data_IF_201336289618
#
_entry.id   IF_201336289618
#
_cell.length_a   1.000
_cell.length_b   1.000
_cell.length_c   1.000
_cell.angle_alpha   90.00
_cell.angle_beta   90.00
_cell.angle_gamma   90.00
#
_symmetry.space_group_name_H-M   'P 1'
#
loop_
_entity.id
_entity.type
_entity.pdbx_description
1 polymer ?
#
# COMPACT_ATOMS: atom_id res chain seq x y z
N UNK A 1 4.97 3.17 -24.46
CA UNK A 1 4.90 4.28 -23.58
C UNK A 1 4.45 3.71 -22.31
N UNK A 2 5.52 3.52 -21.03
CA UNK A 2 5.17 3.79 -19.91
C UNK A 2 4.00 4.50 -19.28
N UNK A 3 2.77 4.03 -19.14
CA UNK A 3 1.32 4.76 -18.99
C UNK A 3 1.57 5.64 -17.54
N UNK A 4 2.31 6.71 -16.85
CA UNK A 4 2.26 7.53 -15.96
C UNK A 4 1.26 7.81 -14.93
N UNK A 5 1.60 6.78 -13.71
CA UNK A 5 0.49 6.07 -12.96
C UNK A 5 0.01 7.91 -12.20
N UNK A 6 -0.72 8.86 -12.36
CA UNK A 6 -1.02 10.02 -11.38
C UNK A 6 -2.11 9.13 -10.23
N UNK A 7 -1.84 10.25 -9.32
CA UNK A 7 -2.23 10.06 -7.67
C UNK A 7 -3.71 9.69 -8.01
N UNK A 8 -4.40 10.62 -8.92
CA UNK A 8 -6.22 10.62 -9.30
C UNK A 8 -6.31 9.33 -9.65
N UNK A 9 -5.36 8.87 -11.29
CA UNK A 9 -5.95 7.54 -11.86
C UNK A 9 -5.74 6.09 -10.16
N UNK A 10 -4.85 5.82 -9.90
CA UNK A 10 -4.89 5.45 -8.52
C UNK A 10 -5.39 5.51 -7.37
N UNK A 11 -6.43 6.30 -7.06
CA UNK A 11 -7.27 6.63 -6.53
C UNK A 11 -8.51 6.00 -7.30
N UNK A 12 -9.06 6.52 -8.00
CA UNK A 12 -10.20 5.70 -9.04
C UNK A 12 -9.62 4.36 -9.21
N UNK A 13 -8.94 3.70 -9.54
CA UNK A 13 -8.74 1.96 -9.33
C UNK A 13 -8.75 2.01 -8.22
N UNK A 14 -8.41 2.60 -7.40
CA UNK A 14 -8.61 1.69 -5.92
C UNK A 14 -10.12 1.53 -5.58
N UNK A 15 -10.71 2.61 -6.14
CA UNK A 15 -12.44 2.74 -5.51
C UNK A 15 -13.11 2.10 -6.72
N UNK A 16 -12.80 1.85 -7.97
CA UNK A 16 -13.65 0.87 -8.44
C UNK A 16 -13.20 -1.01 -8.33
N UNK A 17 -11.69 -0.57 -7.90
CA UNK A 17 -11.40 -2.44 -7.18
C UNK A 17 -12.36 -2.30 -6.17
N UNK A 18 -13.02 -1.90 -5.03
CA UNK A 18 -13.31 -2.00 -3.89
C UNK A 18 -15.05 -2.01 -4.08
N UNK A 19 -15.46 -1.32 -4.88
CA UNK A 19 -16.85 -1.60 -5.29
C UNK A 19 -17.29 -2.92 -5.92
N UNK A 20 -16.11 -2.89 -6.97
CA UNK A 20 -16.30 -4.85 -7.73
C UNK A 20 -16.26 -5.99 -6.81
N UNK A 21 -15.25 -5.57 -5.89
CA UNK A 21 -14.93 -6.33 -4.89
C UNK A 21 -16.71 -6.99 -3.38
N UNK A 22 -17.14 -5.93 -3.33
CA UNK A 22 -18.10 -5.65 -2.93
C UNK A 22 -19.49 -6.14 -3.84
N UNK A 23 -19.52 -5.96 -4.45
CA UNK A 23 -20.79 -6.19 -5.74
C UNK A 23 -20.38 -7.59 -5.93
N UNK A 24 -19.34 -8.51 -6.54
CA UNK A 24 -19.30 -9.76 -6.29
C UNK A 24 -19.39 -10.75 -5.02
N UNK A 25 -19.01 -9.77 -3.49
CA UNK A 25 -19.50 -10.67 -2.52
C UNK A 25 -21.07 -10.77 -2.30
N UNK A 26 -21.47 -9.92 -2.82
CA UNK A 26 -23.32 -9.28 -2.68
C UNK A 26 -23.93 -10.57 -3.74
N UNK A 27 -23.51 -10.41 -4.93
CA UNK A 27 -23.88 -11.51 -5.73
C UNK A 27 -23.56 -12.88 -5.63
N UNK A 28 -22.39 -13.40 -4.97
CA UNK A 28 -22.03 -14.70 -4.29
C UNK A 28 -22.93 -15.18 -3.36
N UNK A 29 -23.53 -14.31 -2.18
CA UNK A 29 -24.43 -14.08 -0.98
C UNK A 29 -26.10 -14.31 -1.66
N UNK A 30 -26.03 -13.55 -2.49
CA UNK A 30 -27.38 -13.71 -3.46
C UNK A 30 -28.00 -14.81 -4.25
N UNK A 31 -26.80 -15.43 -5.08
CA UNK A 31 -26.52 -16.49 -5.58
C UNK A 31 -26.86 -17.74 -4.30
N UNK A 32 -26.43 -17.77 -3.28
CA UNK A 32 -26.44 -19.40 -2.39
C UNK A 32 -27.60 -18.51 -1.37
N UNK A 33 -28.32 -17.72 -1.38
CA UNK A 33 -29.29 -17.25 -0.15
C UNK A 33 -30.79 -16.99 -0.74
N UNK A 34 -30.90 -16.15 -2.24
CA UNK A 34 -31.67 -15.34 -2.58
C UNK A 34 -32.34 -14.51 -2.19
N UNK A 35 -31.64 -13.78 -1.30
CA UNK A 35 -32.19 -12.56 -0.12
C UNK A 35 -31.21 -11.55 -0.24
N UNK A 36 -31.82 -10.58 -1.77
CA UNK A 36 -31.27 -8.83 -1.75
C UNK A 36 -30.32 -8.68 -0.62
N UNK A 37 -31.66 -8.07 0.78
CA UNK A 37 -31.16 -7.64 1.58
C UNK A 37 -30.18 -7.95 2.05
N UNK A 38 -30.08 -9.34 2.70
CA UNK A 38 -29.52 -10.08 3.76
C UNK A 38 -27.73 -10.05 2.54
N UNK A 39 -27.94 -9.96 1.66
CA UNK A 39 -26.50 -10.22 0.61
C UNK A 39 -26.04 -8.46 0.73
N UNK A 40 -26.88 -7.55 0.87
CA UNK A 40 -26.42 -5.72 0.86
C UNK A 40 -25.86 -6.12 2.38
N UNK A 41 -26.11 -6.49 3.84
CA UNK A 41 -25.79 -6.18 4.88
C UNK A 41 -24.26 -6.83 4.94
N UNK A 42 -24.41 -8.13 4.16
CA UNK A 42 -23.11 -9.00 4.01
C UNK A 42 -22.31 -7.73 3.75
N UNK A 43 -22.24 -7.27 2.32
CA UNK A 43 -21.27 -6.82 1.86
C UNK A 43 -21.22 -5.30 2.40
N UNK A 44 -21.78 -4.70 3.06
CA UNK A 44 -21.93 -3.47 3.87
C UNK A 44 -20.68 -3.32 5.09
N UNK A 45 -21.24 -4.75 5.78
CA UNK A 45 -20.27 -5.64 6.59
C UNK A 45 -18.63 -5.70 6.20
N UNK A 46 -18.79 -6.34 5.02
CA UNK A 46 -17.48 -6.84 4.76
C UNK A 46 -16.27 -5.74 4.55
N UNK A 47 -16.67 -4.56 4.16
CA UNK A 47 -16.41 -2.88 3.96
C UNK A 47 -15.64 -2.66 4.94
N UNK A 48 -16.76 -3.08 6.14
CA UNK A 48 -15.71 -2.23 7.43
C UNK A 48 -14.64 -3.25 7.83
N UNK A 49 -14.67 -5.07 8.14
CA UNK A 49 -14.67 -5.74 8.46
C UNK A 49 -12.91 -5.99 7.87
N UNK A 50 -13.03 -5.78 6.72
CA UNK A 50 -11.53 -5.45 5.55
C UNK A 50 -11.11 -4.38 5.72
N UNK A 51 -11.49 -2.89 6.47
CA UNK A 51 -10.67 -2.02 6.82
C UNK A 51 -9.41 -2.80 8.41
N UNK A 52 -10.71 -3.23 9.32
CA UNK A 52 -10.05 -3.60 10.52
C UNK A 52 -8.94 -4.75 10.44
N UNK A 53 -9.15 -5.93 9.24
CA UNK A 53 -8.16 -6.72 9.29
C UNK A 53 -7.01 -6.18 8.57
N UNK A 54 -6.97 -5.84 7.40
CA UNK A 54 -6.39 -5.28 6.82
C UNK A 54 -5.25 -4.40 7.68
N UNK A 55 -5.84 -3.38 8.47
CA UNK A 55 -5.10 -2.39 9.91
C UNK A 55 -3.84 -3.60 10.25
N UNK A 56 -5.02 -4.45 11.27
CA UNK A 56 -4.55 -5.48 11.72
C UNK A 56 -3.49 -6.34 11.26
N UNK A 57 -4.07 -6.93 9.77
CA UNK A 57 -2.88 -7.51 9.33
C UNK A 57 -1.37 -6.90 9.19
N UNK A 58 -1.58 -5.31 8.83
CA UNK A 58 -0.29 -4.72 8.49
C UNK A 58 0.39 -4.43 10.28
N UNK A 59 0.19 -4.41 11.21
CA UNK A 59 1.00 -4.44 12.48
C UNK A 59 1.41 -5.61 12.82
N UNK A 60 0.98 -7.19 12.38
CA UNK A 60 1.31 -8.07 12.56
C UNK A 60 2.24 -8.50 11.33
N UNK A 61 2.42 -7.97 10.35
CA UNK A 61 3.11 -8.25 8.90
C UNK A 61 4.58 -7.18 9.55
N UNK A 62 4.44 -5.93 9.57
CA UNK A 62 5.69 -5.34 9.96
C UNK A 62 6.62 -6.24 11.29
N UNK A 63 6.12 -7.23 11.84
CA UNK A 63 7.30 -7.67 12.50
C UNK A 63 7.66 -8.84 12.05
N UNK A 64 7.25 -9.28 10.71
CA UNK A 64 7.71 -10.57 10.02
C UNK A 64 8.96 -9.51 8.89
N UNK A 65 10.15 -10.04 9.27
CA UNK A 65 11.43 -9.83 8.19
C UNK A 65 11.12 -10.72 6.48
N UNK A 66 10.53 -11.57 6.62
CA UNK A 66 10.49 -12.37 4.89
C UNK A 66 10.21 -11.23 4.00
N UNK A 67 10.91 -11.05 3.31
CA UNK A 67 11.14 -10.57 1.81
C UNK A 67 11.37 -9.00 2.22
N UNK A 68 11.64 -8.77 3.31
CA UNK A 68 12.50 -7.44 3.52
C UNK A 68 14.28 -7.59 2.89
N UNK A 69 14.54 -6.97 1.64
CA UNK A 69 15.97 -6.87 1.06
C UNK A 69 17.06 -6.11 1.52
N UNK A 70 17.75 -6.53 2.03
CA UNK A 70 18.97 -5.64 2.89
C UNK A 70 19.77 -4.70 1.63
N UNK A 71 19.66 -3.79 2.31
CA UNK A 71 20.49 -2.84 1.12
C UNK A 71 21.70 -3.26 0.98
N UNK A 72 22.33 -3.18 -0.37
CA UNK A 72 23.60 -3.77 -0.47
C UNK A 72 24.67 -2.73 0.63
N UNK A 73 24.51 -1.92 0.81
CA UNK A 73 25.38 -0.98 1.25
C UNK A 73 24.94 -0.69 3.29
N UNK A 74 24.07 -1.49 3.46
CA UNK A 74 23.31 -1.72 4.48
C UNK A 74 24.27 -2.49 5.86
N UNK A 75 25.70 -3.51 4.96
CA UNK A 75 26.37 -4.56 5.55
C UNK A 75 27.96 -3.69 5.97
N UNK A 76 27.63 -2.73 4.48
CA UNK A 76 29.14 -1.95 4.83
C UNK A 76 29.61 -0.89 6.84
N UNK A 77 30.42 -1.23 6.65
CA UNK A 77 30.54 -0.43 8.56
C UNK A 77 30.72 1.10 7.90
N UNK A 78 29.88 1.50 8.41
CA UNK A 78 29.80 2.98 8.76
C UNK A 78 31.13 3.33 9.75
N UNK A 79 32.27 3.37 9.64
CA UNK A 79 33.50 3.97 10.38
C UNK A 79 33.42 5.50 10.52
N UNK A 80 32.78 6.31 10.27
CA UNK A 80 32.04 7.31 11.05
C UNK A 80 30.97 8.11 10.90
N UNK A 81 30.08 8.91 11.59
CA UNK A 81 28.75 9.35 11.31
C UNK A 81 28.84 10.34 10.30
N UNK A 82 27.92 10.45 9.76
CA UNK A 82 27.64 11.56 8.78
C UNK A 82 28.06 12.95 9.31
N UNK A 83 29.21 13.29 9.75
CA UNK A 83 29.17 15.34 9.33
C UNK A 83 28.08 16.00 8.77
N UNK A 84 27.82 17.29 9.35
CA UNK A 84 26.97 17.63 8.56
C UNK A 84 27.02 18.45 7.13
N UNK A 85 28.53 18.29 6.91
CA UNK A 85 29.24 19.07 5.53
C UNK A 85 28.36 18.05 4.36
N UNK A 86 28.86 16.57 5.04
CA UNK A 86 28.88 15.57 3.72
C UNK A 86 27.01 15.17 3.72
N UNK A 87 26.34 15.83 5.04
CA UNK A 87 24.69 15.77 4.48
C UNK A 87 24.18 17.01 3.63
N UNK A 88 24.91 17.91 3.65
CA UNK A 88 24.59 18.91 2.42
C UNK A 88 24.96 18.81 0.99
N UNK A 89 26.52 18.63 1.36
CA UNK A 89 26.98 17.64 -0.35
C UNK A 89 25.62 16.54 -0.88
N UNK A 90 25.27 15.44 -0.38
CA UNK A 90 24.50 14.88 -1.04
C UNK A 90 22.77 15.41 -1.13
N UNK A 91 22.89 16.21 -0.47
CA UNK A 91 21.41 16.61 -0.93
C UNK A 91 21.88 17.60 -1.81
N UNK A 92 22.58 18.37 -2.00
CA UNK A 92 23.54 19.29 -3.43
C UNK A 92 23.34 18.14 -4.83
N UNK A 93 24.06 16.78 -4.26
CA UNK A 93 24.30 16.05 -5.36
C UNK A 93 23.02 15.48 -5.94
N UNK A 94 21.76 15.15 -4.55
CA UNK A 94 20.66 14.67 -4.82
C UNK A 94 19.73 15.79 -5.97
N UNK A 95 19.87 17.18 -5.66
CA UNK A 95 19.17 18.50 -6.36
C UNK A 95 20.00 18.08 -7.55
N UNK A 96 21.33 17.67 -8.50
CA UNK A 96 21.90 18.12 -9.44
C UNK A 96 20.91 16.68 -10.11
N UNK A 97 20.80 15.65 -9.77
CA UNK A 97 20.25 14.68 -10.37
C UNK A 97 18.55 14.58 -10.30
N UNK A 98 18.36 15.34 -9.91
CA UNK A 98 16.80 16.05 -9.83
C UNK A 98 15.92 14.66 -8.92
N UNK A 99 16.69 14.36 -7.87
CA UNK A 99 15.60 13.21 -7.06
C UNK A 99 15.57 14.14 -6.00
N UNK A 100 16.04 15.63 -5.82
CA UNK A 100 14.97 16.23 -4.48
C UNK A 100 15.50 17.65 -5.46
N UNK A 101 13.69 18.59 -4.98
CA UNK A 101 13.71 19.86 -5.56
C UNK A 101 14.32 21.21 -4.78
#
# INVERSE_FOLDING_TARGET
>A
MPILETHKRTLIKSITWRILGMVTTILIVYAFTGRLLLSLEVGGVEVVLKVIIYFLHERVWGRVSWGKKKHPLEDFPVKKELTPEHREIIRQRLKDLGYLE
#
